data_IF_291752318946
#
_entry.id   IF_291752318946
#
_cell.length_a   1.000
_cell.length_b   1.000
_cell.length_c   1.000
_cell.angle_alpha   90.00
_cell.angle_beta   90.00
_cell.angle_gamma   90.00
#
_symmetry.space_group_name_H-M   'P 1'
#
loop_
_entity.id
_entity.type
_entity.pdbx_description
1 polymer ?
#
# COMPACT_ATOMS: atom_id res chain seq x y z
N UNK A 1 78.18 9.85 35.80
CA UNK A 1 76.96 9.75 36.39
C UNK A 1 75.52 9.76 35.77
N UNK A 2 75.23 8.11 35.95
CA UNK A 2 73.98 8.00 34.98
C UNK A 2 73.06 7.98 35.64
N UNK A 3 71.69 9.10 35.85
CA UNK A 3 70.46 9.35 35.85
C UNK A 3 69.29 8.09 35.70
N UNK A 4 69.14 6.85 36.44
CA UNK A 4 68.06 6.05 35.79
C UNK A 4 66.79 6.77 36.43
N UNK A 5 65.43 6.84 35.50
CA UNK A 5 64.11 7.49 35.42
C UNK A 5 63.74 6.79 35.37
N UNK A 6 62.90 6.19 36.93
CA UNK A 6 62.30 5.32 36.77
C UNK A 6 60.77 5.62 36.47
N UNK A 7 60.25 4.96 35.14
CA UNK A 7 58.76 5.66 35.30
C UNK A 7 57.80 4.63 35.81
N UNK A 8 57.27 5.26 36.50
CA UNK A 8 56.27 4.48 37.32
C UNK A 8 54.53 4.07 36.83
N UNK A 9 54.44 3.37 36.04
CA UNK A 9 53.40 2.34 35.35
C UNK A 9 52.13 2.47 36.44
N UNK A 10 51.42 3.63 36.15
CA UNK A 10 50.12 3.71 37.06
C UNK A 10 49.38 2.81 36.38
N UNK A 11 49.14 2.10 37.64
CA UNK A 11 48.06 0.96 37.53
C UNK A 11 46.21 1.53 37.92
N UNK A 12 45.83 0.96 36.46
CA UNK A 12 44.07 1.06 36.03
C UNK A 12 43.17 0.27 36.92
N UNK A 13 43.25 1.06 37.97
CA UNK A 13 42.18 0.84 39.20
C UNK A 13 41.02 0.34 38.38
N UNK A 14 40.45 -0.91 38.15
CA UNK A 14 39.36 -1.58 37.88
C UNK A 14 38.68 -1.16 38.63
N UNK A 15 37.63 -1.49 37.46
CA UNK A 15 36.00 -0.59 38.47
C UNK A 15 35.71 -1.82 39.57
N UNK A 16 35.04 -1.16 40.42
CA UNK A 16 34.77 -1.84 41.60
C UNK A 16 33.04 -2.99 40.78
N UNK A 17 33.01 -3.84 41.62
CA UNK A 17 31.95 -5.09 40.98
C UNK A 17 30.93 -4.82 41.10
N UNK A 18 30.82 -3.36 42.54
CA UNK A 18 29.31 -2.92 42.61
C UNK A 18 28.97 -1.82 41.49
N UNK A 19 30.14 -1.06 41.11
CA UNK A 19 29.88 0.31 39.97
C UNK A 19 28.76 -1.19 38.38
N UNK A 20 29.65 -1.97 38.70
CA UNK A 20 29.44 -2.68 37.00
C UNK A 20 28.42 -3.20 36.81
N UNK A 21 27.79 -3.49 38.07
CA UNK A 21 26.51 -4.28 37.92
C UNK A 21 25.33 -3.06 38.52
N UNK A 22 25.67 -2.02 38.77
CA UNK A 22 24.87 -0.21 38.42
C UNK A 22 24.92 -0.15 37.12
N UNK A 23 26.06 -0.16 36.39
CA UNK A 23 26.09 0.07 35.09
C UNK A 23 24.83 -0.79 33.97
N UNK A 24 25.14 -2.39 34.45
CA UNK A 24 24.39 -3.41 33.46
C UNK A 24 23.01 -2.78 33.94
N UNK A 25 22.64 -2.67 34.98
CA UNK A 25 21.34 -2.28 35.03
C UNK A 25 20.56 -0.89 34.48
N UNK A 26 21.68 0.17 34.62
CA UNK A 26 21.00 1.44 33.80
C UNK A 26 21.11 0.73 32.42
N UNK A 27 22.20 0.10 31.52
CA UNK A 27 22.01 -0.06 30.13
C UNK A 27 20.88 -0.88 30.43
N UNK A 28 20.11 -1.99 30.72
CA UNK A 28 18.95 -2.84 30.66
C UNK A 28 18.00 -1.93 30.87
N UNK A 29 17.88 -0.95 31.63
CA UNK A 29 16.84 0.01 32.23
C UNK A 29 16.46 0.97 30.44
N UNK A 30 17.81 1.31 29.93
CA UNK A 30 17.78 2.30 28.94
C UNK A 30 17.18 1.45 27.48
N UNK A 31 17.97 -0.18 27.86
CA UNK A 31 17.49 -0.82 26.59
C UNK A 31 15.73 -1.10 26.23
N UNK A 32 15.15 -1.19 27.58
CA UNK A 32 13.83 -1.72 28.04
C UNK A 32 12.89 0.09 27.70
N UNK A 33 13.53 1.25 28.17
CA UNK A 33 12.81 1.89 27.76
C UNK A 33 12.71 2.39 26.25
N UNK A 34 14.09 2.20 25.60
CA UNK A 34 14.03 2.51 23.97
C UNK A 34 13.29 1.67 23.19
N UNK A 35 13.05 -0.09 23.62
CA UNK A 35 11.89 -1.24 23.44
C UNK A 35 10.65 -0.28 23.22
N UNK A 36 10.08 0.22 24.66
CA UNK A 36 8.74 0.55 24.96
C UNK A 36 8.43 2.00 24.05
N UNK A 37 9.23 2.59 23.88
CA UNK A 37 9.09 4.03 23.08
C UNK A 37 9.41 3.41 21.73
N UNK A 38 9.53 2.18 21.38
CA UNK A 38 9.70 1.86 19.38
C UNK A 38 8.55 1.03 19.51
N UNK A 39 8.20 0.10 20.87
CA UNK A 39 6.29 -0.05 20.57
C UNK A 39 5.51 0.86 20.28
N UNK A 40 5.40 2.02 21.03
CA UNK A 40 4.62 3.34 21.32
C UNK A 40 4.50 3.64 19.86
N UNK A 41 5.91 4.31 19.11
CA UNK A 41 5.84 4.54 17.94
C UNK A 41 5.49 3.89 16.76
N UNK A 42 5.92 2.42 17.01
CA UNK A 42 4.84 1.72 16.29
C UNK A 42 3.55 1.49 15.83
N UNK A 43 2.85 1.38 16.92
CA UNK A 43 1.21 1.11 17.35
C UNK A 43 0.89 3.03 17.12
N UNK A 44 1.13 3.46 17.03
CA UNK A 44 0.83 5.27 17.18
C UNK A 44 1.05 5.30 15.03
N UNK A 45 1.76 5.03 14.49
CA UNK A 45 1.65 4.41 13.09
C UNK A 45 0.33 3.63 12.61
N UNK A 46 0.59 2.63 13.05
CA UNK A 46 -0.35 1.27 12.89
C UNK A 46 -2.11 1.48 12.91
N UNK A 47 -2.33 2.45 13.64
CA UNK A 47 -3.58 2.94 14.69
C UNK A 47 -4.28 3.81 13.59
N UNK A 48 -3.37 4.33 12.73
CA UNK A 48 -3.74 5.53 11.70
C UNK A 48 -4.78 4.57 10.36
N UNK A 49 -4.47 2.76 10.38
CA UNK A 49 -5.06 2.36 9.16
C UNK A 49 -6.08 1.99 9.88
N UNK A 50 -7.52 2.05 9.27
CA UNK A 50 -8.79 1.84 9.09
C UNK A 50 -9.12 0.06 9.59
N UNK A 51 -8.58 -1.03 10.39
CA UNK A 51 -9.11 -1.97 10.22
C UNK A 51 -10.19 -2.41 10.40
N UNK A 52 -10.98 -2.85 9.32
CA UNK A 52 -12.35 -3.17 9.13
C UNK A 52 -12.55 -4.48 9.19
N UNK A 53 -11.99 -5.68 9.99
CA UNK A 53 -11.97 -6.99 9.86
C UNK A 53 -13.20 -7.36 9.16
N UNK A 54 -13.32 -8.94 8.62
CA UNK A 54 -14.52 -9.57 7.79
C UNK A 54 -14.69 -10.67 9.12
N UNK A 55 -15.45 -10.21 9.68
CA UNK A 55 -16.29 -11.61 11.10
C UNK A 55 -16.56 -12.45 10.66
N UNK A 56 -17.63 -12.61 8.95
CA UNK A 56 -17.58 -13.54 8.28
C UNK A 56 -17.60 -13.66 7.03
N UNK A 57 -16.24 -15.63 6.88
CA UNK A 57 -15.69 -15.70 6.05
C UNK A 57 -16.53 -15.13 4.52
N UNK A 58 -16.46 -14.62 3.53
CA UNK A 58 -16.73 -14.39 2.36
C UNK A 58 -17.21 -15.28 1.56
N UNK A 59 -18.34 -15.37 1.16
CA UNK A 59 -19.07 -16.65 0.04
C UNK A 59 -17.67 -17.13 -1.51
N UNK A 60 -17.37 -18.30 -1.36
CA UNK A 60 -16.70 -18.80 -2.44
C UNK A 60 -17.49 -19.88 -2.97
N UNK A 61 -17.70 -20.02 -4.62
CA UNK A 61 -18.11 -20.81 -5.14
C UNK A 61 -17.76 -22.69 -4.88
N UNK A 62 -18.08 -23.50 -5.23
CA UNK A 62 -17.18 -24.90 -5.22
C UNK A 62 -16.13 -24.58 -6.40
N UNK A 63 -15.06 -24.76 -5.55
CA UNK A 63 -13.72 -25.02 -6.69
C UNK A 63 -12.91 -26.42 -6.31
N UNK A 64 -12.50 -26.70 -7.92
CA UNK A 64 -12.17 -28.00 -8.05
C UNK A 64 -10.92 -28.27 -7.11
N UNK A 65 -10.78 -29.58 -6.52
CA UNK A 65 -9.85 -29.77 -5.31
C UNK A 65 -8.56 -29.61 -6.17
N UNK A 66 -8.30 -29.92 -7.56
CA UNK A 66 -7.13 -29.86 -8.22
C UNK A 66 -6.70 -28.23 -8.33
N UNK A 67 -7.21 -27.18 -8.42
CA UNK A 67 -7.31 -25.99 -8.45
C UNK A 67 -6.74 -25.35 -7.32
N UNK A 68 -7.75 -25.90 -5.81
CA UNK A 68 -7.19 -25.54 -4.74
C UNK A 68 -5.68 -26.10 -3.87
N UNK A 69 -5.46 -27.09 -4.45
CA UNK A 69 -3.87 -27.69 -3.90
C UNK A 69 -3.08 -26.87 -4.81
N UNK A 70 -3.62 -26.55 -6.34
CA UNK A 70 -2.48 -25.76 -7.08
C UNK A 70 -2.24 -24.39 -6.36
N UNK A 71 -3.42 -23.80 -5.69
CA UNK A 71 -3.64 -22.47 -5.33
C UNK A 71 -3.09 -22.33 -4.07
N UNK A 72 -2.76 -23.59 -3.30
CA UNK A 72 -2.35 -23.53 -1.72
C UNK A 72 -0.85 -22.48 -1.11
N UNK A 73 -0.23 -22.33 -2.15
CA UNK A 73 0.63 -21.82 -1.93
C UNK A 73 0.78 -20.16 -2.19
N UNK A 74 -0.60 -19.80 -2.38
CA UNK A 74 -0.67 -18.53 -3.00
C UNK A 74 -2.04 -17.59 -1.86
N UNK A 75 -1.50 -16.55 -1.47
CA UNK A 75 -2.41 -16.06 -0.53
C UNK A 75 -3.15 -14.57 -1.78
N UNK A 76 -4.03 -14.59 -1.85
CA UNK A 76 -4.84 -13.58 -2.84
C UNK A 76 -5.67 -12.54 -2.12
N UNK A 77 -5.38 -11.31 -2.68
CA UNK A 77 -5.79 -9.56 -1.83
C UNK A 77 -6.56 -9.06 -3.08
N UNK A 78 -7.68 -8.61 -2.65
CA UNK A 78 -8.29 -7.38 -3.66
C UNK A 78 -7.86 -6.01 -3.22
N UNK A 79 -7.82 -5.80 -4.10
CA UNK A 79 -7.19 -3.91 -3.49
C UNK A 79 -8.35 -2.96 -4.77
N UNK A 80 -8.71 -2.66 -3.59
CA UNK A 80 -9.98 -1.26 -4.31
C UNK A 80 -9.61 0.25 -3.88
N UNK A 81 -9.63 0.77 -5.52
CA UNK A 81 -9.10 2.42 -5.80
C UNK A 81 -10.60 2.99 -5.77
N UNK A 82 -11.41 3.76 -4.41
CA UNK A 82 -12.32 3.89 -4.79
C UNK A 82 -12.30 5.46 -4.99
N UNK A 83 -12.78 6.11 -5.80
CA UNK A 83 -13.52 7.25 -6.13
C UNK A 83 -14.47 8.34 -5.08
N UNK A 84 -13.75 8.70 -4.46
CA UNK A 84 -14.11 9.15 -2.57
C UNK A 84 -13.78 11.00 -2.83
N UNK A 85 -14.61 11.40 -2.89
CA UNK A 85 -14.72 12.98 -3.11
C UNK A 85 -14.92 13.55 -1.96
N UNK A 86 -15.56 12.87 -0.82
CA UNK A 86 -16.09 13.20 0.40
C UNK A 86 -15.17 12.67 1.81
N UNK A 87 -14.00 12.74 1.65
CA UNK A 87 -13.29 13.55 2.92
C UNK A 87 -12.55 12.24 3.48
N UNK A 88 -12.21 11.06 3.21
CA UNK A 88 -11.62 9.81 3.39
C UNK A 88 -12.66 8.89 4.03
N UNK A 89 -13.92 8.68 3.56
CA UNK A 89 -14.86 7.70 3.68
C UNK A 89 -14.97 7.05 2.89
N UNK A 90 -13.62 5.68 3.46
CA UNK A 90 -13.10 4.77 2.36
C UNK A 90 -14.64 3.25 2.12
N UNK A 91 -15.75 3.63 3.26
CA UNK A 91 -16.64 2.62 2.81
C UNK A 91 -18.01 2.50 1.96
N UNK A 92 -17.38 3.58 1.16
CA UNK A 92 -18.38 3.72 0.03
C UNK A 92 -18.04 4.30 -1.37
N UNK A 93 -18.17 4.52 -2.21
CA UNK A 93 -18.26 5.10 -3.76
C UNK A 93 -17.86 3.80 -4.45
N UNK A 94 -17.60 4.49 -5.79
CA UNK A 94 -17.65 3.31 -7.17
C UNK A 94 -15.90 3.09 -7.09
N UNK A 95 -15.25 1.54 -6.92
CA UNK A 95 -14.08 1.28 -6.51
C UNK A 95 -14.05 1.29 -8.66
N UNK A 96 -13.40 2.68 -8.42
CA UNK A 96 -12.69 2.67 -10.11
C UNK A 96 -11.71 1.69 -10.85
N UNK A 97 -10.57 1.17 -9.82
CA UNK A 97 -9.38 0.17 -9.57
C UNK A 97 -10.27 -0.53 -9.04
N UNK A 98 -9.97 -2.07 -9.24
CA UNK A 98 -10.05 -3.22 -8.99
C UNK A 98 -8.98 -4.25 -9.63
N UNK A 99 -8.06 -4.36 -8.49
CA UNK A 99 -7.01 -5.41 -9.02
C UNK A 99 -6.76 -6.39 -7.71
N UNK A 100 -6.60 -7.93 -8.25
CA UNK A 100 -6.46 -9.31 -7.80
C UNK A 100 -4.73 -9.35 -8.08
N UNK A 101 -4.14 -9.09 -6.54
CA UNK A 101 -2.80 -9.57 -6.57
C UNK A 101 -2.37 -11.04 -5.70
N UNK A 102 -2.07 -11.94 -6.44
CA UNK A 102 -1.71 -13.09 -6.01
C UNK A 102 -0.12 -13.21 -5.63
N UNK A 103 -0.05 -13.48 -4.38
CA UNK A 103 1.18 -13.82 -4.02
C UNK A 103 1.46 -15.04 -3.77
N UNK A 104 2.54 -15.75 -4.28
CA UNK A 104 3.33 -17.34 -3.65
C UNK A 104 4.22 -16.98 -2.47
N UNK A 105 3.53 -17.63 -1.72
CA UNK A 105 4.03 -17.33 -0.40
C UNK A 105 5.99 -18.31 -0.37
N UNK A 106 6.10 -18.85 -1.46
CA UNK A 106 7.51 -19.81 -1.38
C UNK A 106 8.20 -18.79 -2.01
N UNK A 107 7.73 -19.05 -3.50
CA UNK A 107 8.87 -17.98 -4.55
C UNK A 107 9.01 -16.97 -3.98
N UNK A 108 7.54 -15.58 -3.98
CA UNK A 108 7.32 -14.80 -3.40
C UNK A 108 7.28 -14.05 -4.58
N UNK A 109 7.11 -14.65 -5.61
CA UNK A 109 6.71 -14.47 -6.56
C UNK A 109 4.32 -13.54 -7.08
N UNK A 110 4.80 -12.01 -7.08
CA UNK A 110 3.26 -11.74 -7.28
C UNK A 110 3.03 -11.42 -8.57
N UNK A 111 1.65 -11.99 -9.13
CA UNK A 111 0.87 -11.99 -10.47
C UNK A 111 -0.39 -10.94 -10.12
N UNK A 112 -0.61 -9.60 -10.26
CA UNK A 112 -1.58 -8.85 -10.53
C UNK A 112 -2.29 -8.79 -11.49
N UNK A 113 -3.76 -8.98 -11.07
CA UNK A 113 -4.86 -9.19 -12.42
C UNK A 113 -5.82 -7.58 -12.71
N UNK A 114 -5.92 -7.01 -13.20
CA UNK A 114 -7.49 -6.01 -13.42
C UNK A 114 -8.28 -6.66 -13.88
N UNK A 115 -9.45 -6.32 -12.97
CA UNK A 115 -10.67 -6.85 -13.27
C UNK A 115 -11.42 -5.04 -13.49
N UNK A 116 -12.00 -4.76 -15.23
CA UNK A 116 -12.59 -3.68 -15.19
C UNK A 116 -13.49 -3.30 -14.82
N UNK A 117 -13.51 -1.74 -14.42
CA UNK A 117 -14.80 -1.04 -13.61
C UNK A 117 -16.09 -2.12 -14.44
N UNK A 118 -16.32 -1.58 -15.69
CA UNK A 118 -17.35 -1.56 -16.38
C UNK A 118 -17.24 -3.01 -16.76
N UNK A 119 -16.85 -4.36 -16.16
CA UNK A 119 -17.45 -5.85 -16.53
C UNK A 119 -18.47 -5.99 -15.99
N UNK A 120 -19.19 -6.80 -17.06
CA UNK A 120 -20.53 -6.99 -16.15
C UNK A 120 -20.50 -8.51 -15.49
N UNK A 121 -20.88 -8.60 -13.94
CA UNK A 121 -20.94 -9.17 -13.13
C UNK A 121 -22.46 -9.51 -12.47
N UNK A 122 -22.61 -10.87 -11.81
CA UNK A 122 -23.71 -10.72 -10.87
C UNK A 122 -22.97 -10.20 -9.48
N UNK A 123 -23.49 -9.03 -9.26
CA UNK A 123 -23.19 -8.07 -8.69
C UNK A 123 -23.33 -8.59 -6.55
N UNK A 124 -24.88 -9.23 -6.83
CA UNK A 124 -25.54 -9.13 -5.34
C UNK A 124 -25.78 -10.89 -5.51
N UNK A 125 -25.26 -11.89 -6.45
CA UNK A 125 -25.76 -13.11 -6.07
C UNK A 125 -26.88 -13.26 -6.64
N UNK A 126 -28.16 -12.57 -7.24
CA UNK A 126 -29.46 -13.04 -7.24
C UNK A 126 -30.02 -13.18 -9.20
N UNK A 127 -28.35 -13.05 -9.86
CA UNK A 127 -28.20 -13.33 -11.18
C UNK A 127 -28.61 -11.78 -12.04
N UNK A 128 -28.64 -10.63 -11.05
CA UNK A 128 -29.28 -9.40 -11.54
C UNK A 128 -27.60 -8.78 -12.10
N UNK A 129 -27.35 -8.55 -13.37
CA UNK A 129 -26.02 -8.52 -14.34
C UNK A 129 -26.16 -6.85 -13.66
N UNK A 130 -24.63 -6.51 -13.25
CA UNK A 130 -24.36 -4.81 -13.16
C UNK A 130 -23.04 -4.95 -13.79
N UNK A 131 -22.40 -3.54 -13.46
CA UNK A 131 -20.99 -3.35 -13.65
C UNK A 131 -20.28 -3.74 -12.05
N UNK A 132 -18.75 -3.87 -12.14
CA UNK A 132 -18.29 -4.49 -11.18
C UNK A 132 -17.83 -3.62 -9.89
N UNK A 133 -17.96 -2.18 -10.73
CA UNK A 133 -17.53 -0.90 -9.60
C UNK A 133 -19.00 -0.88 -9.04
N UNK A 134 -19.83 -1.00 -9.13
CA UNK A 134 -21.02 -0.74 -8.30
C UNK A 134 -21.19 -1.42 -7.45
N UNK A 135 -20.64 -2.92 -7.42
CA UNK A 135 -20.38 -3.87 -5.78
C UNK A 135 -20.09 -3.50 -4.68
N UNK A 136 -18.91 -2.40 -4.95
CA UNK A 136 -18.25 -1.71 -3.65
C UNK A 136 -19.05 -0.69 -3.34
N UNK A 137 -19.62 -0.08 -4.07
CA UNK A 137 -20.28 1.23 -3.65
C UNK A 137 -21.86 0.81 -2.97
N UNK A 138 -22.41 -0.35 -3.18
CA UNK A 138 -23.51 -0.84 -2.75
C UNK A 138 -23.33 -2.28 -1.69
N UNK A 139 -22.28 -2.44 -1.12
CA UNK A 139 -21.93 -3.34 -0.06
C UNK A 139 -20.76 -3.06 0.64
N UNK A 140 -20.13 -2.24 0.20
CA UNK A 140 -18.88 -2.07 0.59
C UNK A 140 -17.53 -2.96 0.50
N UNK A 141 -16.60 -3.73 0.48
CA UNK A 141 -15.59 -4.00 0.39
C UNK A 141 -15.40 -5.45 0.11
N UNK A 142 -16.99 -6.00 0.97
CA UNK A 142 -17.44 -7.55 1.64
C UNK A 142 -18.05 -7.57 0.67
N UNK A 143 -19.37 -7.05 -0.01
CA UNK A 143 -19.79 -7.23 -1.46
C UNK A 143 -19.36 -7.34 -2.43
N UNK A 144 -18.13 -6.85 -2.91
CA UNK A 144 -16.76 -6.07 -3.78
C UNK A 144 -16.43 -8.02 -3.88
N UNK A 145 -15.77 -8.51 -2.67
CA UNK A 145 -15.43 -9.65 -2.65
C UNK A 145 -16.00 -10.48 -3.20
N UNK A 146 -17.06 -10.65 -2.58
CA UNK A 146 -18.35 -12.03 -3.03
C UNK A 146 -18.31 -11.82 -4.13
N UNK A 147 -18.74 -10.87 -5.15
CA UNK A 147 -19.04 -10.93 -6.49
C UNK A 147 -17.72 -11.40 -7.09
N UNK A 148 -16.61 -10.96 -6.70
CA UNK A 148 -14.90 -11.57 -7.59
C UNK A 148 -14.84 -13.25 -7.16
N UNK A 149 -15.00 -13.30 -6.05
CA UNK A 149 -14.97 -14.99 -5.94
C UNK A 149 -16.11 -15.23 -6.75
N UNK A 150 -17.74 -14.67 -6.97
CA UNK A 150 -18.69 -15.78 -7.18
C UNK A 150 -18.54 -15.71 -9.05
N UNK A 151 -17.92 -14.28 -9.43
CA UNK A 151 -17.62 -14.53 -10.55
C UNK A 151 -16.43 -14.73 -11.35
N UNK A 152 -15.10 -15.27 -10.59
CA UNK A 152 -14.48 -15.82 -11.04
C UNK A 152 -13.93 -16.83 -10.58
N UNK A 153 -14.35 -17.52 -10.16
CA UNK A 153 -14.35 -18.93 -8.73
C UNK A 153 -12.72 -18.18 -8.12
N UNK A 154 -13.04 -17.68 -7.40
CA UNK A 154 -12.05 -17.32 -6.57
C UNK A 154 -12.42 -17.14 -5.27
N UNK A 155 -11.18 -17.26 -4.02
CA UNK A 155 -11.01 -17.30 -2.74
C UNK A 155 -10.14 -16.33 -2.25
N UNK A 156 -10.94 -14.88 -2.61
CA UNK A 156 -10.62 -13.92 -1.90
C UNK A 156 -11.06 -13.43 -0.54
N UNK A 157 -10.49 -13.10 0.99
CA UNK A 157 -11.07 -13.27 1.97
C UNK A 157 -10.20 -11.91 2.15
N UNK A 158 -9.38 -11.24 1.96
CA UNK A 158 -8.74 -10.10 2.71
C UNK A 158 -9.23 -9.11 1.26
N UNK A 159 -8.66 -7.63 1.50
CA UNK A 159 -8.52 -6.30 0.87
C UNK A 159 -7.90 -5.44 1.74
N UNK A 160 -7.56 -4.37 0.30
CA UNK A 160 -7.14 -3.40 1.04
C UNK A 160 -7.85 -2.14 -0.06
N UNK A 161 -8.30 -1.19 0.63
CA UNK A 161 -9.00 -0.29 0.01
C UNK A 161 -8.33 1.01 0.25
N UNK A 162 -7.61 1.86 -0.72
CA UNK A 162 -7.05 3.42 -0.69
C UNK A 162 -8.21 4.74 -1.91
N UNK A 163 -8.19 5.68 -1.44
CA UNK A 163 -8.61 6.25 -2.41
C UNK A 163 -7.51 6.92 -3.16
N UNK A 164 -7.59 8.03 -4.12
CA UNK A 164 -6.88 8.44 -5.47
C UNK A 164 -5.65 9.56 -3.80
N UNK A 165 -5.57 10.10 -3.33
CA UNK A 165 -5.21 10.59 -2.12
C UNK A 165 -3.85 9.71 -1.63
N UNK A 166 -4.38 8.65 -1.10
CA UNK A 166 -3.64 7.89 -0.95
C UNK A 166 -2.65 7.68 -2.04
N UNK A 167 -2.51 7.30 -3.10
CA UNK A 167 -1.70 7.16 -4.54
C UNK A 167 -0.84 8.62 -4.77
N UNK A 168 -1.41 9.58 -4.56
CA UNK A 168 -0.88 11.06 -4.65
C UNK A 168 0.32 11.24 -3.57
N UNK A 169 -0.02 11.05 -2.46
CA UNK A 169 0.89 10.89 -1.41
C UNK A 169 1.74 9.86 -1.22
N UNK A 170 1.57 8.69 -2.08
CA UNK A 170 2.49 7.20 -1.49
C UNK A 170 3.44 7.71 -2.74
N UNK A 171 3.38 8.15 -3.85
CA UNK A 171 4.09 8.70 -4.97
C UNK A 171 4.92 9.71 -4.46
N UNK A 172 4.27 10.62 -3.65
CA UNK A 172 4.81 12.21 -3.53
C UNK A 172 6.46 11.91 -2.00
N UNK A 173 5.71 10.58 -1.48
CA UNK A 173 6.76 10.18 -0.42
C UNK A 173 7.80 9.33 -0.57
N UNK A 174 7.74 8.84 -1.76
CA UNK A 174 8.89 8.59 -2.07
C UNK A 174 9.69 9.12 -3.10
N UNK A 175 9.44 10.41 -3.66
CA UNK A 175 10.07 11.02 -4.55
C UNK A 175 9.73 10.84 -6.36
N UNK A 176 8.26 10.95 -6.60
CA UNK A 176 8.15 10.44 -7.56
C UNK A 176 8.17 9.22 -8.12
N UNK A 177 7.54 8.68 -9.27
CA UNK A 177 7.95 7.30 -10.06
C UNK A 177 8.19 7.56 -11.51
N UNK A 178 9.10 7.37 -12.43
CA UNK A 178 9.23 7.17 -13.64
C UNK A 178 8.42 6.36 -14.43
N UNK A 179 7.75 7.48 -15.68
CA UNK A 179 6.44 7.11 -16.14
C UNK A 179 6.73 7.84 -17.71
N UNK A 180 6.44 6.91 -18.68
CA UNK A 180 6.56 7.30 -19.83
C UNK A 180 5.28 8.04 -20.82
N UNK A 181 4.90 8.83 -21.17
CA UNK A 181 3.91 9.29 -21.61
C UNK A 181 3.52 9.61 -23.37
N UNK A 182 2.71 9.43 -24.00
CA UNK A 182 2.90 9.78 -25.48
C UNK A 182 2.21 11.16 -25.36
N UNK A 183 2.33 11.88 -26.71
CA UNK A 183 1.39 13.30 -26.66
C UNK A 183 -0.09 13.50 -26.40
N UNK A 184 -1.03 12.09 -26.54
CA UNK A 184 -2.34 12.28 -26.20
C UNK A 184 -2.48 12.34 -24.78
N UNK A 185 -1.31 11.43 -24.33
CA UNK A 185 -1.60 10.74 -22.67
C UNK A 185 -1.44 11.79 -22.22
N UNK A 186 -0.14 12.78 -21.99
CA UNK A 186 0.26 13.75 -21.99
C UNK A 186 -0.88 15.08 -21.57
N UNK A 187 -1.23 15.24 -22.40
CA UNK A 187 -2.39 15.83 -22.98
C UNK A 187 -3.65 15.80 -22.17
N UNK A 188 -4.42 14.54 -22.01
CA UNK A 188 -5.13 14.14 -20.92
C UNK A 188 -4.90 13.64 -19.53
N UNK A 189 -3.87 13.39 -19.59
CA UNK A 189 -3.20 13.97 -17.49
C UNK A 189 -2.91 15.20 -17.28
N UNK A 190 -2.81 16.25 -18.13
CA UNK A 190 -2.65 17.28 -17.79
C UNK A 190 -4.20 17.86 -17.73
N UNK A 191 -5.59 17.61 -18.22
CA UNK A 191 -6.67 17.75 -17.98
C UNK A 191 -7.06 17.16 -16.65
N UNK A 192 -6.81 15.98 -16.60
CA UNK A 192 -7.50 15.17 -15.68
C UNK A 192 -6.37 15.33 -13.99
N UNK A 193 -5.27 15.94 -13.82
CA UNK A 193 -4.56 16.41 -12.60
C UNK A 193 -4.99 17.37 -12.14
N UNK A 194 -5.41 18.74 -12.87
CA UNK A 194 -6.05 20.24 -12.55
C UNK A 194 -7.46 19.09 -11.54
N UNK A 195 -8.00 18.29 -11.13
CA UNK A 195 -9.36 18.35 -10.61
C UNK A 195 -8.94 17.89 -9.81
N UNK A 196 -7.39 16.48 -9.66
CA UNK A 196 -6.92 15.92 -8.36
C UNK A 196 -6.39 16.90 -8.06
N UNK A 197 -5.52 17.74 -8.09
CA UNK A 197 -4.54 19.10 -7.86
C UNK A 197 -5.53 19.79 -7.12
N UNK A 198 -7.09 20.05 -7.33
CA UNK A 198 -7.92 20.74 -6.28
C UNK A 198 -8.51 20.24 -5.15
N UNK A 199 -8.55 18.67 -5.36
CA UNK A 199 -9.18 18.07 -4.28
C UNK A 199 -8.07 17.69 -3.17
N UNK A 200 -6.80 17.66 -3.61
CA UNK A 200 -6.06 17.44 -2.98
C UNK A 200 -5.32 18.40 -2.13
N UNK A 201 -5.32 19.87 -2.80
CA UNK A 201 -4.76 20.76 -3.06
C UNK A 201 -3.18 21.00 -3.21
N UNK A 202 -2.94 20.27 -3.96
CA UNK A 202 -1.64 20.23 -4.20
C UNK A 202 -1.23 20.96 -5.52
N UNK A 203 0.10 21.28 -5.87
CA UNK A 203 0.65 22.34 -6.91
C UNK A 203 0.26 21.41 -8.16
N UNK A 204 -0.31 22.07 -10.18
CA UNK A 204 -0.43 21.74 -10.51
C UNK A 204 1.07 21.91 -11.92
N UNK A 205 1.34 20.72 -11.86
CA UNK A 205 2.53 21.44 -13.10
C UNK A 205 2.51 20.03 -14.40
N UNK A 206 2.65 20.91 -15.24
CA UNK A 206 2.10 20.01 -16.48
C UNK A 206 3.47 19.27 -17.01
N UNK A 207 2.70 18.48 -17.64
CA UNK A 207 3.81 16.94 -17.74
C UNK A 207 3.52 17.20 -19.69
N UNK A 208 4.77 17.25 -20.27
CA UNK A 208 4.69 16.78 -21.75
C UNK A 208 5.12 15.73 -22.13
N UNK A 209 4.92 14.91 -23.30
CA UNK A 209 5.28 13.64 -23.75
C UNK A 209 6.98 13.25 -23.46
N UNK A 210 6.93 11.98 -23.50
CA UNK A 210 8.34 11.32 -22.98
C UNK A 210 8.73 11.07 -21.51
N UNK A 211 9.54 10.44 -21.25
CA UNK A 211 9.67 9.78 -19.90
C UNK A 211 10.01 10.55 -19.25
N UNK A 212 9.55 10.93 -17.43
CA UNK A 212 9.68 11.48 -16.67
C UNK A 212 9.62 10.80 -15.20
N UNK A 213 10.16 11.99 -13.99
CA UNK A 213 9.87 11.53 -12.86
C UNK A 213 8.13 12.03 -12.33
N UNK A 214 7.26 11.98 -12.52
CA UNK A 214 6.08 12.43 -12.28
C UNK A 214 5.74 12.15 -10.76
N UNK A 215 5.39 13.64 -10.42
CA UNK A 215 4.47 13.30 -9.29
C UNK A 215 3.55 13.13 -8.74
N UNK A 216 2.91 12.94 -7.15
CA UNK A 216 1.57 11.99 -7.50
C UNK A 216 0.48 12.91 -8.00
N UNK A 217 -0.01 13.84 -8.22
CA UNK A 217 -0.87 14.69 -9.34
C UNK A 217 -0.88 14.00 -9.94
N UNK A 218 0.29 14.08 -10.69
CA UNK A 218 0.49 13.40 -12.58
C UNK A 218 0.13 12.20 -12.54
N UNK A 219 0.71 11.02 -11.80
CA UNK A 219 0.51 9.92 -12.02
C UNK A 219 -0.73 9.50 -11.63
N UNK A 220 -1.54 10.29 -10.84
CA UNK A 220 -2.63 10.28 -10.21
C UNK A 220 -3.96 10.45 -11.22
N UNK A 221 -3.39 11.34 -12.47
CA UNK A 221 -4.00 12.27 -13.22
C UNK A 221 -3.87 10.80 -14.60
N UNK A 222 -2.84 10.58 -15.01
CA UNK A 222 -2.38 9.53 -15.69
C UNK A 222 -3.47 8.36 -15.71
N UNK A 223 -3.55 8.18 -14.50
CA UNK A 223 -4.05 6.47 -13.80
C UNK A 223 -5.68 6.72 -14.29
N UNK A 224 -5.78 8.15 -14.51
CA UNK A 224 -7.39 7.95 -15.14
C UNK A 224 -7.37 8.66 -16.52
N UNK A 225 -6.77 8.68 -17.26
CA UNK A 225 -6.31 8.42 -18.52
C UNK A 225 -7.46 7.26 -19.25
N UNK A 226 -8.38 7.94 -20.26
CA UNK A 226 -9.23 6.95 -21.19
C UNK A 226 -8.73 7.42 -22.77
N UNK A 227 -9.27 8.17 -23.16
CA UNK A 227 -8.98 8.91 -24.36
C UNK A 227 -7.90 8.54 -24.99
N UNK A 228 -6.81 8.31 -24.71
CA UNK A 228 -5.53 7.50 -24.88
C UNK A 228 -5.20 6.21 -25.40
N UNK A 229 -6.29 5.20 -25.86
CA UNK A 229 -5.85 3.51 -25.39
C UNK A 229 -7.34 3.36 -24.76
N UNK A 230 -7.93 3.47 -24.58
CA UNK A 230 -8.75 2.89 -24.00
C UNK A 230 -9.05 2.69 -22.07
N UNK A 231 -9.81 1.37 -22.41
CA UNK A 231 -9.42 0.60 -20.63
C UNK A 231 -8.70 -0.05 -20.62
N UNK A 232 -8.32 -0.49 -21.38
CA UNK A 232 -7.22 -1.71 -21.51
C UNK A 232 -5.71 -0.78 -20.97
N UNK A 233 -5.53 0.34 -21.76
CA UNK A 233 -4.46 0.95 -21.16
C UNK A 233 -4.39 1.74 -20.10
N UNK A 234 -5.65 2.22 -19.43
CA UNK A 234 -5.97 2.66 -18.25
C UNK A 234 -5.51 1.52 -17.01
N UNK A 235 -5.96 0.30 -17.08
CA UNK A 235 -5.68 -0.34 -16.25
C UNK A 235 -4.60 -0.94 -16.07
N UNK A 236 -3.25 -1.20 -17.79
CA UNK A 236 -1.93 -1.39 -17.77
C UNK A 236 -0.97 -0.04 -16.92
N UNK A 237 -1.51 0.94 -17.55
CA UNK A 237 -0.86 1.97 -16.43
C UNK A 237 -1.21 2.18 -15.30
N UNK A 238 -2.13 1.97 -14.84
CA UNK A 238 -2.65 1.61 -13.11
C UNK A 238 -1.78 0.79 -12.54
N UNK A 239 -1.43 -0.01 -12.99
CA UNK A 239 -0.32 -1.71 -12.83
C UNK A 239 0.69 -1.45 -12.65
N UNK A 240 1.32 -0.37 -14.12
CA UNK A 240 2.14 -0.42 -13.82
C UNK A 240 2.94 1.06 -13.24
N UNK A 241 2.22 1.64 -12.83
CA UNK A 241 2.30 2.43 -11.75
C UNK A 241 2.59 2.07 -9.88
N UNK A 242 1.57 0.98 -10.03
CA UNK A 242 1.69 0.00 -8.56
C UNK A 242 2.93 -0.77 -8.67
N UNK A 243 3.15 -0.74 -9.44
CA UNK A 243 4.72 -1.91 -9.72
C UNK A 243 6.12 -1.03 -9.37
N UNK A 244 5.90 -0.19 -10.03
CA UNK A 244 7.16 0.91 -10.26
C UNK A 244 6.92 2.05 -8.77
N UNK A 245 6.02 2.25 -7.92
CA UNK A 245 5.90 2.25 -6.69
C UNK A 245 6.49 1.21 -5.37
N UNK A 246 6.04 -0.05 -5.75
CA UNK A 246 6.32 -1.15 -4.98
C UNK A 246 8.01 -1.43 -5.42
N UNK A 247 8.69 -1.06 -6.23
CA UNK A 247 9.92 -1.03 -7.08
C UNK A 247 10.86 -0.28 -5.82
N UNK A 248 10.04 1.07 -6.18
CA UNK A 248 10.58 2.71 -5.28
C UNK A 248 10.20 2.35 -3.73
N UNK A 249 9.66 1.86 -3.19
CA UNK A 249 9.24 1.28 -1.41
C UNK A 249 9.82 0.11 -0.94
N UNK A 250 11.07 -0.82 -1.63
CA UNK A 250 11.53 -1.48 -1.86
C UNK A 250 13.39 -1.36 -1.30
N UNK A 251 13.45 -0.19 -2.01
CA UNK A 251 14.73 0.62 -1.78
C UNK A 251 14.45 2.25 -1.04
N UNK A 252 13.54 2.74 -0.60
CA UNK A 252 13.28 3.89 0.09
C UNK A 252 14.14 3.54 1.54
N UNK A 253 14.55 4.84 2.06
CA UNK A 253 15.27 5.02 3.22
C UNK A 253 14.33 4.68 4.60
N UNK A 254 14.37 4.27 5.67
CA UNK A 254 13.52 4.41 6.85
C UNK A 254 13.19 6.19 7.47
N UNK A 255 13.60 7.05 6.65
CA UNK A 255 13.01 8.53 6.83
C UNK A 255 11.54 8.30 5.54
N UNK A 256 11.82 7.89 4.41
CA UNK A 256 10.87 7.61 3.18
C UNK A 256 9.86 6.92 3.84
N UNK A 257 10.15 5.57 3.76
CA UNK A 257 9.31 5.26 4.99
C UNK A 257 8.31 5.35 5.80
N UNK A 258 9.13 6.04 7.01
CA UNK A 258 8.01 6.65 7.71
C UNK A 258 6.87 7.41 7.06
N UNK A 259 7.68 8.84 6.29
CA UNK A 259 7.04 10.16 5.51
C UNK A 259 5.69 8.62 4.89
N UNK A 260 6.34 8.29 3.82
CA UNK A 260 5.11 7.09 3.26
C UNK A 260 3.86 6.80 4.49
N UNK A 261 4.16 6.51 5.56
CA UNK A 261 3.40 4.99 6.66
C UNK A 261 2.85 6.44 7.16
N UNK A 262 3.11 7.53 7.24
CA UNK A 262 2.49 8.66 7.84
C UNK A 262 1.45 9.37 7.36
N UNK A 263 1.74 9.40 5.57
CA UNK A 263 0.94 9.62 4.97
C UNK A 263 0.10 9.21 4.06
N UNK A 264 0.22 7.66 4.31
CA UNK A 264 -1.00 6.65 3.66
C UNK A 264 -1.36 5.87 4.19
N UNK A 265 -1.11 5.87 5.94
CA UNK A 265 -2.45 5.00 6.43
C UNK A 265 -3.29 5.57 7.19
N UNK A 266 -3.52 6.70 6.94
CA UNK A 266 -4.95 7.33 7.03
C UNK A 266 -6.20 7.10 6.57
N UNK A 267 -5.24 6.71 5.11
CA UNK A 267 -6.57 6.55 4.14
C UNK A 267 -6.26 5.40 3.69
N UNK A 268 -5.67 4.56 4.19
CA UNK A 268 -5.93 2.84 3.98
C UNK A 268 -6.94 2.09 4.91
N UNK A 269 -8.01 1.18 4.25
CA UNK A 269 -9.12 0.39 5.19
C UNK A 269 -8.66 -0.95 4.53
N UNK A 270 -8.48 -2.28 5.73
CA UNK A 270 -8.29 -3.03 5.32
C UNK A 270 -8.86 -4.20 6.12
N UNK A 271 -8.87 -5.47 5.66
CA UNK A 271 -9.40 -6.79 6.45
C UNK A 271 -7.73 -7.35 7.54
N UNK A 272 -6.85 -6.67 7.13
CA UNK A 272 -5.94 -7.44 7.22
C UNK A 272 -5.65 -7.14 9.08
N UNK A 273 -5.07 -8.30 9.63
CA UNK A 273 -4.55 -7.97 11.23
C UNK A 273 -3.70 -6.92 11.38
N UNK A 274 -3.10 -6.34 12.12
CA UNK A 274 -1.90 -5.64 12.44
C UNK A 274 -0.66 -6.69 12.56
N UNK A 275 -0.96 -8.17 13.08
CA UNK A 275 -0.56 -9.39 12.84
C UNK A 275 0.18 -9.94 11.30
N UNK A 276 -0.67 -10.00 10.51
CA UNK A 276 -0.78 -10.08 9.33
C UNK A 276 -0.13 -8.89 8.50
N UNK A 277 -0.13 -7.94 9.12
CA UNK A 277 1.18 -6.88 8.38
C UNK A 277 2.25 -6.53 8.81
N UNK A 278 2.66 -7.44 10.09
CA UNK A 278 4.36 -7.49 10.91
C UNK A 278 5.07 -8.58 10.56
#
# INVERSE_FOLDING_TARGET
MATSSKHKKKKKKGMRKRTKRLIIMLVLEILIIAGLIGVIYAHSKISKIDFNRIETPISVNEIDSEAVETTESYRTVAFFGVDNRSNGNLDSGNSDVIIIASVNEKTKAVYLMSVYRDTSFDVDGNGKIRKANYAYNHGGPENALAMLNRNLDLNIQDYVTVDFRALVDAVDAVGGIEMTLTEDEARWTNQYMEEVAKVTKKPVDYVEAGTHVLSGVQVTGFCRVRYAGGDFRRAEVQREAVTKLAEKVKHASVGELNDLIDAVFPEVATSFTLAELM
#
